data_IF_721541500682
#
_entry.id   IF_721541500682
#
_cell.length_a   1.000
_cell.length_b   1.000
_cell.length_c   1.000
_cell.angle_alpha   90.00
_cell.angle_beta   90.00
_cell.angle_gamma   90.00
#
_symmetry.space_group_name_H-M   'P 1'
#
loop_
_entity.id
_entity.type
_entity.pdbx_description
1 polymer ?
#
# COMPACT_ATOMS: atom_id res chain seq x y z
N UNK A 1 17.75 -38.83 -1.68
CA UNK A 1 17.42 -38.45 -0.31
C UNK A 1 16.76 -36.98 -0.82
N UNK A 2 15.25 -36.82 -1.26
CA UNK A 2 14.58 -36.06 -1.47
C UNK A 2 14.82 -35.03 -0.61
N UNK A 3 15.71 -33.92 -0.31
CA UNK A 3 15.56 -32.25 0.64
C UNK A 3 14.30 -31.95 0.53
N UNK A 4 13.50 -32.24 1.43
CA UNK A 4 12.41 -31.88 1.75
C UNK A 4 12.27 -30.15 1.55
N UNK A 5 11.27 -29.51 0.65
CA UNK A 5 11.36 -28.71 0.39
C UNK A 5 10.82 -27.28 1.69
N UNK A 6 11.65 -26.84 2.15
CA UNK A 6 11.12 -26.09 3.54
C UNK A 6 10.86 -25.14 3.28
N UNK A 7 9.13 -25.37 3.14
CA UNK A 7 8.57 -24.06 2.37
C UNK A 7 8.63 -22.84 3.61
N UNK A 8 8.80 -21.84 2.81
CA UNK A 8 9.46 -20.25 3.71
C UNK A 8 8.66 -19.88 4.50
N UNK A 9 8.22 -20.61 6.29
CA UNK A 9 7.83 -19.67 6.98
C UNK A 9 7.77 -18.51 7.43
N UNK A 10 9.36 -18.05 7.26
CA UNK A 10 9.85 -17.02 7.77
C UNK A 10 9.53 -15.29 7.02
N UNK A 11 8.33 -15.91 5.76
CA UNK A 11 8.01 -14.59 4.90
C UNK A 11 7.04 -14.40 5.71
N UNK A 12 6.80 -14.94 6.65
CA UNK A 12 5.19 -14.35 7.09
C UNK A 12 5.32 -13.91 8.06
N UNK A 13 5.33 -12.06 8.10
CA UNK A 13 5.59 -11.27 9.35
C UNK A 13 4.42 -11.45 10.49
N UNK A 14 4.77 -9.95 11.09
CA UNK A 14 3.51 -9.68 11.58
C UNK A 14 2.16 -9.20 10.97
N UNK A 15 2.48 -8.74 10.53
CA UNK A 15 1.46 -7.92 9.55
C UNK A 15 0.79 -7.75 8.19
N UNK A 16 2.11 -8.79 7.27
CA UNK A 16 1.93 -9.35 6.21
C UNK A 16 2.66 -10.43 5.66
N UNK A 17 3.37 -10.32 4.37
CA UNK A 17 3.78 -11.78 4.06
C UNK A 17 4.74 -11.06 2.95
N UNK A 18 6.20 -11.14 3.19
CA UNK A 18 7.30 -10.31 2.32
C UNK A 18 7.81 -11.02 2.39
N UNK A 19 8.85 -11.50 1.21
CA UNK A 19 10.12 -11.91 0.91
C UNK A 19 10.70 -11.80 -0.57
N UNK A 20 11.82 -11.90 -0.18
CA UNK A 20 12.59 -11.80 -1.46
C UNK A 20 12.59 -12.59 -3.11
N UNK A 21 12.42 -12.68 -4.03
CA UNK A 21 11.67 -13.36 -4.89
C UNK A 21 12.24 -14.28 -5.53
N UNK A 22 13.65 -14.97 -4.77
CA UNK A 22 14.30 -16.08 -4.94
C UNK A 22 13.83 -17.12 -3.75
N UNK A 23 12.72 -16.43 -2.90
CA UNK A 23 12.13 -17.30 -1.87
C UNK A 23 10.75 -17.32 -2.33
N UNK A 24 10.13 -16.15 -2.60
CA UNK A 24 9.07 -15.68 -3.19
C UNK A 24 8.80 -16.14 -4.35
N UNK A 25 8.94 -17.38 -4.80
CA UNK A 25 8.93 -18.26 -6.01
C UNK A 25 7.28 -18.17 -6.86
N UNK A 26 6.62 -18.23 -7.68
CA UNK A 26 5.67 -18.30 -8.17
C UNK A 26 4.59 -19.48 -7.48
N UNK A 27 5.44 -20.39 -6.99
CA UNK A 27 4.94 -21.92 -6.37
C UNK A 27 4.30 -21.51 -5.12
N UNK A 28 5.61 -20.84 -4.48
CA UNK A 28 5.10 -20.64 -3.23
C UNK A 28 3.94 -19.17 -3.20
N UNK A 29 3.79 -18.35 -4.20
CA UNK A 29 2.94 -17.68 -4.47
C UNK A 29 1.22 -18.21 -4.55
N UNK A 30 1.32 -19.49 -5.41
CA UNK A 30 0.39 -20.18 -5.70
C UNK A 30 0.01 -21.00 -4.26
N UNK A 31 1.41 -21.44 -3.53
CA UNK A 31 0.22 -22.30 -2.29
C UNK A 31 0.03 -21.10 -1.58
N UNK A 32 -0.03 -19.89 -1.18
CA UNK A 32 -0.23 -18.83 -0.20
C UNK A 32 -1.88 -18.17 -0.68
N UNK A 33 -2.00 -18.36 -2.07
CA UNK A 33 -3.37 -18.26 -2.91
C UNK A 33 -4.19 -18.95 -2.28
N UNK A 34 -3.92 -20.72 -2.90
CA UNK A 34 -4.62 -21.28 -2.20
C UNK A 34 -5.15 -21.27 -0.64
N UNK A 35 -4.48 -20.98 0.41
CA UNK A 35 -4.19 -21.13 1.78
C UNK A 35 -5.95 -19.61 1.63
N UNK A 36 -5.51 -18.44 1.38
CA UNK A 36 -6.12 -17.27 1.23
C UNK A 36 -7.53 -17.47 0.81
N UNK A 37 -7.82 -18.53 -0.18
CA UNK A 37 -8.77 -18.91 -0.85
C UNK A 37 -9.80 -19.67 -0.15
N UNK A 38 -9.19 -20.35 0.90
CA UNK A 38 -9.62 -20.95 2.03
C UNK A 38 -10.29 -20.22 2.71
N UNK A 39 -9.04 -19.09 3.55
CA UNK A 39 -9.60 -18.21 4.84
C UNK A 39 -10.74 -17.46 4.14
N UNK A 40 -10.99 -16.64 2.77
CA UNK A 40 -11.75 -16.07 2.81
C UNK A 40 -13.55 -17.21 2.50
N UNK A 41 -13.58 -18.42 2.29
CA UNK A 41 -14.25 -19.60 1.83
C UNK A 41 -14.62 -19.58 3.24
N UNK A 42 -14.22 -20.14 3.96
CA UNK A 42 -14.34 -20.32 5.19
C UNK A 42 -14.88 -19.03 6.10
N UNK A 43 -14.99 -17.89 5.82
CA UNK A 43 -15.40 -16.07 6.34
C UNK A 43 -16.56 -16.09 5.44
N UNK A 44 -16.99 -17.19 4.67
CA UNK A 44 -18.45 -17.01 3.16
C UNK A 44 -17.97 -15.60 2.84
N UNK A 45 -16.99 -15.58 2.60
CA UNK A 45 -16.78 -14.66 1.30
C UNK A 45 -16.97 -15.10 -0.01
N UNK A 46 -17.35 -14.58 -0.94
CA UNK A 46 -17.29 -14.77 -2.24
C UNK A 46 -17.03 -14.31 -3.54
N UNK A 47 -16.69 -12.41 -3.02
CA UNK A 47 -16.32 -11.75 -3.97
C UNK A 47 -14.52 -11.35 -3.21
N UNK A 48 -13.42 -11.05 -3.74
CA UNK A 48 -12.38 -10.13 -3.91
C UNK A 48 -11.67 -9.12 -4.70
N UNK A 49 -11.29 -7.92 -4.34
CA UNK A 49 -10.59 -7.27 -5.13
C UNK A 49 -9.27 -7.23 -4.71
N UNK A 50 -8.08 -7.34 -5.96
CA UNK A 50 -6.89 -7.49 -6.11
C UNK A 50 -6.63 -6.47 -7.00
N UNK A 51 -5.13 -5.73 -6.27
CA UNK A 51 -4.34 -4.94 -6.85
C UNK A 51 -2.91 -5.49 -7.02
N UNK A 52 -2.44 -4.58 -7.27
CA UNK A 52 -0.55 -4.52 -7.50
C UNK A 52 -0.19 -3.74 -7.38
N UNK A 53 1.51 -3.30 -7.31
CA UNK A 53 2.20 -2.20 -7.56
C UNK A 53 2.90 -2.46 -8.18
N UNK A 54 4.02 -1.10 -8.49
CA UNK A 54 5.13 -0.97 -9.82
C UNK A 54 5.33 -2.19 -9.85
N UNK A 55 6.10 -2.94 -9.14
CA UNK A 55 6.90 -4.24 -9.32
C UNK A 55 6.99 -5.06 -10.44
N UNK A 56 8.11 -5.40 -11.12
CA UNK A 56 7.98 -6.46 -12.32
C UNK A 56 7.72 -7.45 -12.36
N UNK A 57 7.41 -8.31 -10.83
CA UNK A 57 6.83 -9.87 -10.61
C UNK A 57 5.40 -8.91 -10.01
N UNK A 58 5.18 -7.99 -10.08
CA UNK A 58 3.88 -7.90 -9.03
C UNK A 58 2.65 -8.27 -10.31
N UNK A 59 2.69 -7.78 -11.52
CA UNK A 59 1.41 -8.54 -12.27
C UNK A 59 1.15 -10.21 -12.92
N UNK A 60 2.87 -10.68 -12.45
CA UNK A 60 2.80 -12.40 -12.69
C UNK A 60 1.85 -12.90 -11.31
N UNK A 61 2.64 -12.62 -9.91
CA UNK A 61 1.59 -12.66 -8.75
C UNK A 61 0.27 -12.19 -8.73
N UNK A 62 -0.27 -11.52 -8.84
CA UNK A 62 -1.91 -11.04 -8.64
C UNK A 62 -2.52 -12.40 -9.74
N UNK A 63 -1.59 -12.13 -10.87
CA UNK A 63 -2.71 -12.86 -11.94
C UNK A 63 -2.39 -14.38 -11.70
N UNK A 64 -1.59 -15.70 -10.76
CA UNK A 64 -1.53 -16.21 -10.16
C UNK A 64 -2.74 -16.23 -9.03
N UNK A 65 -2.34 -15.59 -8.41
CA UNK A 65 -3.63 -15.38 -7.24
C UNK A 65 -4.98 -15.31 -7.43
N UNK A 66 -5.61 -14.40 -8.72
CA UNK A 66 -6.62 -14.05 -9.28
C UNK A 66 -7.30 -15.66 -9.88
N UNK A 67 -6.54 -16.31 -10.63
CA UNK A 67 -6.92 -17.67 -11.40
C UNK A 67 -7.28 -18.66 -10.37
N UNK A 68 -6.12 -19.17 -9.00
CA UNK A 68 -6.33 -19.59 -8.18
C UNK A 68 -7.78 -19.27 -7.54
N UNK A 69 -7.98 -18.15 -7.42
CA UNK A 69 -9.48 -17.54 -6.19
C UNK A 69 -10.43 -18.32 -7.72
N UNK A 70 -11.08 -17.70 -8.75
CA UNK A 70 -11.78 -17.99 -9.61
C UNK A 70 -11.75 -20.08 -9.51
N UNK A 71 -11.12 -20.57 -9.73
CA UNK A 71 -10.91 -21.68 -9.47
C UNK A 71 -11.54 -22.14 -7.98
N UNK A 72 -11.29 -21.60 -7.13
CA UNK A 72 -11.76 -22.05 -5.79
C UNK A 72 -13.28 -21.31 -5.72
N UNK A 73 -13.71 -20.66 -6.81
CA UNK A 73 -15.10 -20.06 -6.50
C UNK A 73 -15.36 -18.88 -6.13
N UNK A 74 -14.43 -17.95 -6.06
CA UNK A 74 -14.30 -16.54 -5.81
C UNK A 74 -14.40 -16.01 -6.96
N UNK A 75 -15.40 -14.98 -6.77
CA UNK A 75 -15.52 -13.37 -8.05
C UNK A 75 -14.31 -12.77 -7.41
N UNK A 76 -13.73 -12.32 -8.69
CA UNK A 76 -12.41 -11.25 -8.30
C UNK A 76 -12.65 -10.11 -9.13
N UNK A 77 -12.45 -8.83 -8.33
CA UNK A 77 -12.26 -7.94 -9.41
C UNK A 77 -10.89 -7.44 -9.58
N UNK A 78 -9.62 -7.66 -10.47
CA UNK A 78 -8.93 -6.98 -10.85
C UNK A 78 -8.71 -5.63 -11.21
N UNK A 79 -8.03 -4.69 -10.20
CA UNK A 79 -7.84 -3.52 -10.39
C UNK A 79 -7.04 -2.89 -10.94
N UNK A 80 -5.93 -3.86 -11.46
CA UNK A 80 -4.55 -3.93 -11.88
C UNK A 80 -3.38 -2.87 -11.15
N UNK A 81 -2.47 -2.25 -12.12
CA UNK A 81 -1.49 -1.89 -10.96
C UNK A 81 -2.01 -0.34 -10.28
N UNK A 82 -1.77 -0.34 -8.85
CA UNK A 82 -2.69 0.34 -8.27
C UNK A 82 -2.05 0.83 -6.69
N UNK A 83 -2.59 1.23 -5.61
CA UNK A 83 -1.74 1.81 -4.60
C UNK A 83 -2.67 1.11 -3.40
N UNK A 84 -1.95 0.86 -2.09
CA UNK A 84 -2.86 0.19 -1.38
C UNK A 84 -4.11 0.59 -0.88
N UNK A 85 -3.91 2.19 -0.69
CA UNK A 85 -5.06 3.07 0.01
C UNK A 85 -6.16 2.63 -1.14
N UNK A 86 -6.10 2.22 -2.61
CA UNK A 86 -7.08 2.61 -3.25
C UNK A 86 -7.69 1.26 -3.28
N UNK A 87 -6.97 0.05 -3.14
CA UNK A 87 -7.07 -1.52 -2.98
C UNK A 87 -7.57 -1.39 -2.03
N UNK A 88 -7.73 -1.16 -0.96
CA UNK A 88 -8.66 -0.49 0.61
C UNK A 88 -9.50 -0.31 0.68
N UNK A 89 -9.63 1.22 -0.61
CA UNK A 89 -10.96 1.87 -1.00
C UNK A 89 -12.06 0.79 -1.73
N UNK A 90 -11.20 -0.04 -2.65
CA UNK A 90 -12.68 -0.36 -3.40
C UNK A 90 -12.96 -2.02 -2.82
N UNK A 91 -12.47 -2.27 -1.41
CA UNK A 91 -12.50 -3.28 -0.89
C UNK A 91 -13.54 -2.96 -0.50
N UNK A 92 -13.84 -2.33 0.31
CA UNK A 92 -14.77 -1.15 1.33
C UNK A 92 -16.29 -1.59 0.33
N UNK A 93 -16.04 -1.18 -0.60
CA UNK A 93 -17.37 -0.83 -1.77
C UNK A 93 -18.03 -2.27 -1.93
N UNK A 94 -16.92 -3.43 -2.03
CA UNK A 94 -17.50 -4.66 -2.06
C UNK A 94 -17.16 -5.33 -0.97
N UNK A 95 -17.63 -5.58 0.13
CA UNK A 95 -17.59 -6.73 0.97
C UNK A 95 -16.57 -6.68 2.19
N UNK A 96 -15.35 -5.78 2.14
CA UNK A 96 -14.19 -5.53 2.55
C UNK A 96 -13.28 -6.80 2.50
N UNK A 97 -13.26 -7.49 1.14
CA UNK A 97 -12.34 -8.01 0.95
C UNK A 97 -11.11 -7.71 -0.27
N UNK A 98 -9.66 -7.86 0.22
CA UNK A 98 -8.93 -7.18 -1.01
C UNK A 98 -7.46 -7.93 -0.49
N UNK A 99 -6.97 -7.87 -1.23
CA UNK A 99 -5.64 -8.76 -1.59
C UNK A 99 -4.33 -7.48 -2.35
N UNK A 100 -3.47 -7.15 -2.14
CA UNK A 100 -3.04 -6.13 -2.42
C UNK A 100 -1.09 -7.45 -2.97
N UNK A 101 -0.96 -7.00 -3.95
CA UNK A 101 0.42 -7.67 -4.41
C UNK A 101 1.71 -6.65 -4.36
N UNK A 102 2.47 -6.59 -3.29
CA UNK A 102 3.56 -5.66 -3.04
C UNK A 102 4.18 -5.98 -2.30
N UNK A 103 5.56 -5.42 -2.09
CA UNK A 103 6.50 -5.49 -1.10
C UNK A 103 6.73 -3.83 -0.45
N UNK A 104 5.85 -2.77 -0.90
CA UNK A 104 6.03 -1.60 -0.06
C UNK A 104 7.18 -0.81 -0.45
N UNK A 105 7.96 -0.34 0.36
CA UNK A 105 9.21 0.63 0.07
C UNK A 105 10.50 -0.28 -0.11
N UNK A 106 10.10 -1.72 0.05
CA UNK A 106 11.65 -2.58 -0.16
C UNK A 106 12.12 -2.52 -1.26
N UNK A 107 13.62 -2.85 -1.41
CA UNK A 107 14.19 -3.13 -2.57
C UNK A 107 13.43 -3.97 -3.96
N UNK A 108 13.70 -3.54 -5.52
CA UNK A 108 12.75 -4.24 -6.11
C UNK A 108 13.02 -5.91 -6.30
N UNK A 109 13.49 -6.66 -5.37
CA UNK A 109 14.56 -7.96 -5.29
C UNK A 109 13.51 -8.45 -4.70
N UNK A 110 12.46 -7.84 -3.81
CA UNK A 110 11.64 -8.28 -2.57
C UNK A 110 10.32 -7.97 -3.54
N UNK A 111 9.26 -9.26 -3.09
CA UNK A 111 7.62 -9.10 -3.13
C UNK A 111 6.82 -9.56 -2.10
N UNK A 112 5.67 -9.55 -2.06
CA UNK A 112 4.76 -9.94 -1.14
C UNK A 112 3.44 -9.80 -1.53
N UNK A 113 2.55 -9.93 -0.09
CA UNK A 113 0.93 -9.65 -0.52
C UNK A 113 0.74 -9.10 1.24
N UNK A 114 -0.35 -8.69 0.70
CA UNK A 114 -1.10 -8.07 2.19
C UNK A 114 -2.62 -7.78 1.77
N UNK A 115 -3.28 -8.37 2.70
CA UNK A 115 -4.85 -8.75 2.68
C UNK A 115 -5.64 -7.99 3.47
N UNK A 116 -7.09 -7.99 3.35
CA UNK A 116 -8.27 -7.11 3.94
C UNK A 116 -8.91 -8.60 3.64
N UNK A 117 -9.79 -8.88 4.94
CA UNK A 117 -11.16 -9.67 5.13
C UNK A 117 -11.66 -9.71 6.04
N UNK A 118 -13.17 -9.20 5.66
CA UNK A 118 -14.39 -8.48 6.29
C UNK A 118 -14.10 -6.78 6.52
N UNK A 119 -13.28 -5.93 5.95
CA UNK A 119 -12.46 -4.81 6.24
C UNK A 119 -11.38 -4.55 7.00
N UNK A 120 -10.95 -5.75 7.53
CA UNK A 120 -10.22 -5.39 9.05
C UNK A 120 -9.06 -6.28 8.40
N UNK A 121 -7.64 -5.77 8.88
CA UNK A 121 -6.23 -6.82 8.61
C UNK A 121 -6.12 -7.94 9.35
N UNK A 122 -5.27 -8.88 8.80
CA UNK A 122 -5.26 -10.24 9.68
C UNK A 122 -4.42 -10.23 10.92
N UNK A 123 -4.70 -10.42 11.29
CA UNK A 123 -4.16 -10.61 12.80
C UNK A 123 -2.91 -11.43 12.57
N UNK A 124 -1.84 -11.45 13.38
CA UNK A 124 -0.82 -12.52 13.42
C UNK A 124 -0.82 -14.19 13.88
N UNK A 125 -1.97 -13.88 14.25
CA UNK A 125 -2.63 -15.58 14.40
C UNK A 125 -3.25 -15.91 13.11
N UNK A 126 -3.84 -15.42 12.58
CA UNK A 126 -4.42 -15.34 10.79
C UNK A 126 -3.65 -15.44 10.05
N UNK A 127 -2.23 -14.91 9.85
CA UNK A 127 -1.27 -14.97 8.92
C UNK A 127 -0.29 -16.32 8.95
N UNK A 128 -0.32 -16.50 10.52
CA UNK A 128 0.26 -17.86 10.89
C UNK A 128 -0.13 -19.20 10.16
N UNK A 129 -1.71 -19.27 10.46
CA UNK A 129 -2.67 -20.29 9.70
C UNK A 129 -2.49 -20.12 8.47
N UNK A 130 -2.84 -18.79 7.77
CA UNK A 130 -2.48 -18.82 6.32
C UNK A 130 -0.86 -19.48 5.92
N UNK A 131 0.14 -19.52 6.90
CA UNK A 131 1.58 -19.76 6.55
C UNK A 131 2.06 -21.08 6.49
N UNK A 132 0.47 -22.23 7.71
CA UNK A 132 0.64 -23.22 7.36
C UNK A 132 -0.29 -23.96 6.95
N UNK A 133 -1.08 -23.86 6.25
CA UNK A 133 -2.16 -24.15 5.46
C UNK A 133 -1.12 -23.70 3.62
N UNK A 134 -0.49 -22.63 3.79
CA UNK A 134 0.24 -22.82 2.27
C UNK A 134 1.61 -23.79 2.08
N UNK A 135 1.86 -23.49 3.46
CA UNK A 135 2.95 -25.64 3.84
C UNK A 135 2.41 -26.69 3.29
N UNK A 136 1.49 -26.88 3.50
CA UNK A 136 0.46 -27.62 3.34
C UNK A 136 -0.10 -28.04 1.75
N UNK A 137 -0.23 -27.15 1.14
CA UNK A 137 -0.48 -27.30 -0.61
C UNK A 137 0.59 -27.16 -0.72
N UNK A 138 2.05 -26.49 -0.82
CA UNK A 138 2.82 -26.20 -0.93
C UNK A 138 3.18 -28.63 -1.56
N UNK A 139 3.66 -29.01 -0.83
CA UNK A 139 3.73 -30.23 -0.73
C UNK A 139 3.07 -30.89 -1.45
N UNK A 140 1.34 -30.75 -1.53
CA UNK A 140 0.52 -31.04 -2.72
C UNK A 140 1.15 -31.12 -4.52
N UNK A 141 2.33 -30.24 -4.11
CA UNK A 141 2.64 -29.86 -5.83
C UNK A 141 1.85 -28.95 -7.23
N UNK A 142 1.45 -28.62 -6.49
CA UNK A 142 -0.01 -27.68 -7.25
C UNK A 142 0.76 -26.90 -8.72
N UNK A 143 -0.62 -27.27 -8.99
CA UNK A 143 -0.15 -26.64 -10.61
C UNK A 143 -0.14 -25.08 -10.61
N UNK A 144 0.90 -24.62 -10.91
CA UNK A 144 0.74 -23.20 -11.36
C UNK A 144 0.37 -22.60 -12.81
N UNK A 145 -0.49 -21.70 -12.35
CA UNK A 145 -1.00 -20.93 -13.61
C UNK A 145 -0.04 -20.60 -14.47
N UNK A 146 0.14 -21.19 -15.62
CA UNK A 146 1.07 -19.93 -16.61
C UNK A 146 0.84 -19.37 -17.53
N UNK A 147 0.96 -17.84 -17.05
CA UNK A 147 1.05 -16.33 -17.38
C UNK A 147 1.43 -15.87 -18.04
N UNK A 148 1.20 -15.69 -19.17
CA UNK A 148 2.02 -14.91 -20.44
C UNK A 148 1.58 -13.17 -20.99
N UNK A 149 2.03 -12.71 -20.94
CA UNK A 149 1.92 -11.03 -21.72
C UNK A 149 1.37 -10.28 -20.77
N UNK A 150 1.84 -10.29 -19.70
CA UNK A 150 1.68 -9.11 -18.80
C UNK A 150 2.11 -7.87 -18.11
N UNK A 151 1.39 -7.08 -18.72
CA UNK A 151 1.98 -5.71 -18.21
C UNK A 151 0.95 -4.85 -17.20
N UNK A 152 2.19 -3.68 -17.08
CA UNK A 152 1.65 -3.18 -16.22
C UNK A 152 0.43 -1.96 -16.24
N UNK A 153 -1.23 -2.97 -16.19
CA UNK A 153 -2.10 -1.68 -16.79
C UNK A 153 -2.97 -1.18 -15.34
N UNK A 154 -3.28 0.08 -15.64
CA UNK A 154 -3.84 1.29 -14.99
C UNK A 154 -5.48 0.50 -15.16
N UNK A 155 -6.16 0.65 -14.35
CA UNK A 155 -7.54 0.38 -15.16
C UNK A 155 -8.38 1.95 -14.63
N UNK A 156 -8.55 2.41 -15.74
CA UNK A 156 -8.92 3.90 -15.47
C UNK A 156 -10.25 4.34 -14.50
N UNK A 157 -11.36 3.37 -14.82
CA UNK A 157 -12.34 3.44 -14.06
C UNK A 157 -12.54 3.25 -12.37
N UNK A 158 -11.87 2.07 -12.09
CA UNK A 158 -11.13 2.29 -10.72
C UNK A 158 -10.58 3.47 -10.32
N UNK A 159 -9.84 3.66 -10.62
CA UNK A 159 -8.83 4.86 -10.66
C UNK A 159 -9.72 6.08 -10.41
N UNK A 160 -10.61 6.52 -11.24
CA UNK A 160 -11.76 7.77 -11.66
C UNK A 160 -13.02 7.36 -10.02
N UNK A 161 -12.94 6.45 -9.98
CA UNK A 161 -14.00 5.99 -8.86
C UNK A 161 -13.21 6.48 -7.37
N UNK A 162 -12.22 5.78 -7.11
CA UNK A 162 -10.62 6.15 -6.05
C UNK A 162 -10.77 7.93 -6.07
N UNK A 163 -10.40 8.32 -7.40
CA UNK A 163 -10.40 10.16 -7.04
C UNK A 163 -11.73 10.57 -6.90
N UNK A 164 -12.97 10.27 -6.84
CA UNK A 164 -13.76 10.61 -6.93
C UNK A 164 -14.42 10.91 -5.23
N UNK A 165 -14.18 9.77 -4.83
CA UNK A 165 -14.02 9.22 -3.67
C UNK A 165 -13.87 10.05 -2.33
N UNK A 166 -12.35 10.20 -2.88
CA UNK A 166 -11.15 11.39 -2.10
C UNK A 166 -11.99 12.58 -2.32
N UNK A 167 -12.55 12.97 -3.85
CA UNK A 167 -12.58 14.61 -3.65
C UNK A 167 -14.02 14.87 -3.47
N UNK A 168 -15.32 14.12 -2.68
CA UNK A 168 -15.95 15.06 -2.20
C UNK A 168 -16.18 15.47 -0.67
N UNK A 169 -15.01 15.20 0.22
CA UNK A 169 -15.02 16.00 1.44
C UNK A 169 -14.24 17.08 1.23
N UNK A 170 -12.98 17.06 0.24
CA UNK A 170 -11.65 18.25 0.03
C UNK A 170 -12.15 19.36 -0.60
N UNK A 171 -11.64 20.09 -0.23
CA UNK A 171 -11.96 21.28 -0.73
C UNK A 171 -11.04 22.50 -0.07
N UNK A 172 -9.86 22.78 -0.93
CA UNK A 172 -8.78 23.72 -0.56
C UNK A 172 -9.29 25.00 -0.49
N UNK A 173 -8.62 25.82 0.14
CA UNK A 173 -9.04 27.10 0.10
C UNK A 173 -8.55 28.03 -0.69
N UNK A 174 -7.60 27.28 -1.26
CA UNK A 174 -6.30 28.43 -2.08
C UNK A 174 -5.62 27.40 -2.95
N UNK A 175 -5.35 27.24 -4.56
CA UNK A 175 -4.30 26.24 -4.99
C UNK A 175 -3.13 26.56 -4.41
N UNK A 176 -2.34 24.99 -4.33
CA UNK A 176 -0.87 24.87 -3.51
C UNK A 176 0.07 24.80 -5.17
N UNK A 177 1.39 25.18 -4.90
CA UNK A 177 2.33 25.05 -5.65
C UNK A 177 2.64 23.52 -5.15
N UNK A 178 2.98 22.36 -5.77
CA UNK A 178 2.69 20.82 -5.09
C UNK A 178 3.96 20.16 -6.13
N UNK A 179 5.10 19.93 -5.09
CA UNK A 179 6.05 18.94 -6.15
C UNK A 179 5.65 17.45 -5.55
N UNK A 180 5.16 16.79 -6.18
CA UNK A 180 4.76 15.20 -5.66
C UNK A 180 5.78 14.27 -6.74
N UNK A 181 6.61 13.49 -5.69
CA UNK A 181 7.92 12.69 -6.00
C UNK A 181 6.99 11.13 -5.48
N UNK A 182 6.32 10.27 -6.71
CA UNK A 182 5.79 8.86 -7.02
C UNK A 182 7.06 7.72 -6.38
N UNK A 183 8.27 8.27 -6.93
CA UNK A 183 9.65 7.47 -6.53
C UNK A 183 9.62 6.00 -6.96
N UNK A 184 8.67 6.33 -8.37
CA UNK A 184 8.36 5.48 -9.56
C UNK A 184 7.15 4.51 -8.86
N UNK A 185 7.08 4.30 -7.90
CA UNK A 185 5.79 3.92 -7.15
C UNK A 185 3.93 3.59 -8.23
N UNK A 186 3.29 2.84 -7.47
CA UNK A 186 2.09 2.68 -7.88
C UNK A 186 0.90 3.72 -8.10
N UNK A 187 1.36 4.87 -7.02
CA UNK A 187 0.15 5.76 -6.42
C UNK A 187 0.50 7.55 -7.19
N UNK A 188 1.78 7.87 -7.70
CA UNK A 188 2.43 8.86 -8.34
C UNK A 188 1.00 9.18 -9.47
N UNK A 189 0.78 8.51 -9.97
CA UNK A 189 0.04 9.08 -11.61
C UNK A 189 -1.22 9.52 -10.95
N UNK A 190 -2.07 8.55 -9.95
CA UNK A 190 -3.19 8.79 -9.65
C UNK A 190 -3.32 9.98 -8.50
N UNK A 191 -2.52 10.46 -7.56
CA UNK A 191 -2.32 11.53 -6.63
C UNK A 191 -2.20 12.54 -7.39
N UNK A 192 -1.16 12.62 -8.30
CA UNK A 192 -0.96 13.39 -9.34
C UNK A 192 -2.29 14.46 -10.02
N UNK A 193 -3.27 13.21 -10.18
CA UNK A 193 -4.60 13.53 -10.70
C UNK A 193 -5.39 14.30 -9.73
N UNK A 194 -5.29 13.96 -8.56
CA UNK A 194 -6.04 14.11 -7.36
C UNK A 194 -5.95 15.62 -7.22
N UNK A 195 -4.65 16.09 -6.99
CA UNK A 195 -4.00 17.24 -6.88
C UNK A 195 -4.06 18.23 -7.83
N UNK A 196 -4.00 17.99 -9.08
CA UNK A 196 -4.98 18.85 -10.28
C UNK A 196 -5.97 19.32 -10.53
N UNK A 197 -7.19 18.45 -9.91
CA UNK A 197 -8.27 17.85 -9.69
C UNK A 197 -9.03 19.04 -8.78
N UNK A 198 -7.92 18.98 -7.56
CA UNK A 198 -7.96 20.23 -6.53
C UNK A 198 -7.48 21.68 -6.67
N UNK A 199 -7.15 21.72 -8.08
CA UNK A 199 -6.47 23.40 -8.60
C UNK A 199 -5.34 23.14 -8.65
N UNK A 200 -4.18 22.41 -7.82
CA UNK A 200 -2.69 22.63 -7.32
C UNK A 200 -1.91 22.41 -8.54
N UNK A 201 -1.45 23.57 -8.56
CA UNK A 201 -0.15 23.54 -9.61
C UNK A 201 0.65 22.38 -9.63
N UNK A 202 1.39 21.08 -10.19
CA UNK A 202 1.91 20.27 -9.94
C UNK A 202 2.91 19.92 -10.71
N UNK A 203 4.52 19.80 -9.92
CA UNK A 203 5.38 19.64 -10.56
C UNK A 203 5.49 17.94 -10.42
N UNK A 204 5.48 17.27 -10.96
CA UNK A 204 5.35 15.41 -11.25
C UNK A 204 6.70 15.20 -11.31
N UNK A 205 7.36 14.43 -9.91
CA UNK A 205 8.69 13.88 -10.42
C UNK A 205 8.75 11.97 -10.09
N UNK A 206 9.11 11.54 -11.02
CA UNK A 206 8.97 9.91 -10.95
C UNK A 206 7.57 9.12 -10.44
N UNK A 207 6.42 10.49 -10.92
CA UNK A 207 4.97 9.77 -10.92
C UNK A 207 4.40 8.38 -11.75
N UNK A 208 5.53 8.04 -12.48
CA UNK A 208 4.99 7.08 -13.60
C UNK A 208 5.61 5.63 -12.62
N UNK A 209 4.58 4.58 -12.79
CA UNK A 209 5.13 3.57 -12.57
C UNK A 209 6.46 2.81 -12.80
N UNK A 210 7.35 2.38 -12.15
CA UNK A 210 8.46 1.86 -12.81
C UNK A 210 8.62 0.87 -12.25
N UNK A 211 8.59 -0.22 -11.96
CA UNK A 211 9.65 -1.71 -11.36
C UNK A 211 11.03 -2.03 -11.54
N UNK A 212 11.76 -1.21 -12.35
CA UNK A 212 13.39 -1.15 -12.41
C UNK A 212 13.81 -0.04 -10.72
N UNK A 213 13.02 0.95 -10.51
CA UNK A 213 13.02 1.56 -9.31
C UNK A 213 14.64 2.05 -9.88
N UNK A 214 14.97 2.78 -11.15
CA UNK A 214 16.24 3.03 -11.57
C UNK A 214 17.42 4.07 -10.41
N UNK A 215 16.51 4.96 -9.98
CA UNK A 215 17.66 5.27 -8.96
C UNK A 215 17.67 4.90 -7.37
N UNK A 216 16.59 4.05 -6.65
CA UNK A 216 16.71 3.59 -5.52
C UNK A 216 15.57 2.97 -5.31
N UNK A 217 15.68 2.20 -4.46
CA UNK A 217 14.33 1.61 -3.40
C UNK A 217 13.11 2.59 -3.52
N UNK A 218 11.76 2.15 -3.44
CA UNK A 218 11.16 3.73 -3.32
C UNK A 218 10.77 3.91 -2.20
N UNK A 219 11.85 4.18 -1.35
CA UNK A 219 11.64 4.40 0.65
C UNK A 219 11.80 6.08 0.73
N UNK A 220 10.73 6.84 0.89
CA UNK A 220 10.66 7.87 1.38
C UNK A 220 11.22 8.21 2.80
N UNK A 221 11.54 7.11 3.67
CA UNK A 221 12.08 7.36 4.69
C UNK A 221 13.38 7.75 4.82
N UNK A 222 14.33 7.59 3.95
CA UNK A 222 15.51 7.72 4.07
C UNK A 222 15.86 8.94 3.05
N UNK A 223 16.72 9.67 3.46
CA UNK A 223 16.95 11.11 3.63
C UNK A 223 17.49 11.80 1.90
N UNK A 224 18.52 9.98 2.02
CA UNK A 224 19.39 10.85 0.47
C UNK A 224 18.62 10.53 -0.82
N UNK A 225 17.08 9.34 -0.45
CA UNK A 225 16.21 9.21 -1.43
C UNK A 225 15.07 10.62 -1.97
N UNK A 226 14.82 11.78 -0.77
CA UNK A 226 14.72 12.60 -1.09
C UNK A 226 15.34 14.01 -1.51
N UNK A 227 16.44 13.86 -2.06
CA UNK A 227 17.27 14.52 -2.55
C UNK A 227 16.66 15.10 -3.81
N UNK A 228 16.28 14.70 -4.67
CA UNK A 228 15.56 15.29 -6.16
C UNK A 228 14.27 15.87 -5.74
N UNK A 229 13.62 15.58 -4.80
CA UNK A 229 12.46 16.64 -4.07
C UNK A 229 12.75 17.48 -3.59
N UNK A 230 14.08 17.68 -2.88
CA UNK A 230 14.54 18.99 -1.84
C UNK A 230 14.43 19.74 -2.44
N UNK A 231 15.62 19.27 -3.65
CA UNK A 231 16.17 20.63 -4.52
C UNK A 231 14.71 21.05 -5.74
N UNK A 232 13.67 20.79 -6.22
CA UNK A 232 12.55 20.87 -6.70
C UNK A 232 11.74 21.55 -6.07
N UNK A 233 11.74 21.47 -4.83
CA UNK A 233 11.13 22.23 -4.16
C UNK A 233 11.08 23.73 -4.18
N UNK A 234 12.81 23.72 -3.55
CA UNK A 234 13.53 25.35 -3.75
C UNK A 234 13.55 25.48 -5.05
N UNK A 235 13.97 25.21 -5.89
CA UNK A 235 14.21 25.54 -7.64
C UNK A 235 12.53 26.06 -8.08
N UNK A 236 11.58 25.05 -7.95
CA UNK A 236 10.47 25.61 -8.17
C UNK A 236 9.80 26.56 -7.18
N UNK A 237 9.95 27.26 -5.96
CA UNK A 237 9.47 28.02 -4.88
C UNK A 237 7.99 27.23 -4.55
N UNK A 238 8.22 25.65 -4.17
CA UNK A 238 6.82 25.52 -4.16
C UNK A 238 6.47 25.51 -2.59
N UNK A 239 4.91 25.78 -2.80
CA UNK A 239 4.80 25.37 -1.21
C UNK A 239 4.90 24.39 0.09
N UNK A 240 4.97 23.08 -1.00
CA UNK A 240 4.84 21.76 -0.28
C UNK A 240 5.62 20.98 -1.63
N UNK A 241 6.60 19.86 -0.54
CA UNK A 241 6.54 18.52 -1.54
C UNK A 241 6.33 17.40 -0.67
N UNK A 242 5.72 16.70 -1.69
CA UNK A 242 5.55 15.10 -0.85
C UNK A 242 5.52 14.21 -1.70
N UNK A 243 6.59 13.52 -1.17
CA UNK A 243 7.32 11.74 -1.53
C UNK A 243 6.30 10.91 -1.07
N UNK A 244 5.71 9.65 -2.06
CA UNK A 244 4.93 8.74 -1.64
C UNK A 244 5.71 7.22 -1.62
N UNK A 245 5.56 5.88 -1.27
CA UNK A 245 6.52 4.95 -1.28
C UNK A 245 5.93 4.08 -2.37
N UNK A 246 6.30 2.77 -2.28
CA UNK A 246 6.52 2.25 -3.43
C UNK A 246 4.86 1.75 -3.70
N UNK A 247 4.14 1.59 -2.92
CA UNK A 247 2.54 1.45 -2.76
C UNK A 247 1.34 1.98 -2.43
N UNK A 248 2.15 3.38 -1.63
CA UNK A 248 1.49 4.37 -1.69
C UNK A 248 0.97 4.04 -0.23
N UNK A 249 1.02 4.03 0.42
CA UNK A 249 0.33 3.55 1.83
C UNK A 249 1.32 4.59 2.65
N UNK A 250 2.13 5.28 2.49
CA UNK A 250 3.06 5.87 3.16
C UNK A 250 3.43 7.30 2.51
N UNK A 251 3.86 8.59 3.27
CA UNK A 251 4.07 9.51 2.67
C UNK A 251 5.32 10.63 3.45
N UNK A 252 6.01 11.35 2.93
CA UNK A 252 6.63 11.99 3.52
C UNK A 252 6.36 13.49 2.96
N UNK A 253 6.46 14.54 4.30
CA UNK A 253 5.97 15.69 3.58
C UNK A 253 7.26 16.83 4.02
N UNK A 254 7.62 17.85 3.30
CA UNK A 254 8.41 19.01 3.02
C UNK A 254 7.71 20.10 2.98
N UNK A 255 8.04 21.24 3.62
CA UNK A 255 7.59 22.52 4.23
C UNK A 255 7.91 23.66 2.43
N UNK A 256 8.28 24.40 2.40
CA UNK A 256 8.26 25.58 1.06
C UNK A 256 10.02 25.94 1.42
N UNK A 257 10.30 25.70 2.53
CA UNK A 257 11.74 25.88 3.14
C UNK A 257 12.76 24.43 2.67
N UNK A 258 11.91 22.84 2.05
CA UNK A 258 12.62 22.04 2.04
C UNK A 258 12.96 21.63 2.87
N UNK A 259 12.63 21.67 4.25
CA UNK A 259 12.26 20.97 5.63
C UNK A 259 11.53 19.53 5.63
N UNK A 260 12.16 18.41 5.65
CA UNK A 260 11.23 17.39 6.55
C UNK A 260 10.24 17.71 7.50
N UNK A 261 8.77 17.40 7.23
CA UNK A 261 7.94 17.44 8.72
C UNK A 261 7.67 15.82 9.12
N UNK A 262 8.10 15.63 10.03
CA UNK A 262 8.06 14.47 10.79
C UNK A 262 6.86 14.14 11.28
N UNK A 263 6.41 12.63 11.22
CA UNK A 263 5.30 12.01 10.88
C UNK A 263 4.45 12.39 12.23
N UNK A 264 5.16 12.77 13.45
CA UNK A 264 4.45 12.63 14.48
C UNK A 264 4.29 14.38 14.94
N UNK A 265 4.88 15.03 14.07
CA UNK A 265 4.16 16.88 13.95
C UNK A 265 2.74 16.62 13.15
N UNK A 266 2.93 15.54 12.20
CA UNK A 266 1.65 15.81 11.09
C UNK A 266 0.38 14.56 11.64
N UNK A 267 1.14 13.51 12.84
CA UNK A 267 -0.30 12.85 13.72
C UNK A 267 -0.69 14.16 14.54
N UNK A 268 -0.03 15.20 15.10
CA UNK A 268 -0.28 15.98 15.80
C UNK A 268 -1.30 17.26 15.33
N UNK A 269 -0.68 17.43 14.37
CA UNK A 269 -1.84 18.35 13.11
C UNK A 269 -2.50 17.57 13.26
N UNK A 270 -2.97 15.96 12.70
CA UNK A 270 -4.35 15.65 12.25
C UNK A 270 -5.43 15.56 14.02
N UNK A 271 -4.36 15.51 14.35
CA UNK A 271 -5.51 15.09 16.39
C UNK A 271 -6.07 16.77 16.66
N UNK A 272 -5.08 17.45 16.33
CA UNK A 272 -5.85 19.36 16.12
C UNK A 272 -7.60 18.85 15.39
N UNK A 273 -7.32 18.45 14.03
CA UNK A 273 -8.00 18.48 13.80
C UNK A 273 -8.92 17.84 13.98
N UNK A 274 -8.55 16.95 14.12
CA UNK A 274 -10.05 15.84 14.61
C UNK A 274 -10.92 16.11 15.97
N UNK A 275 -10.08 17.03 17.09
CA UNK A 275 -10.17 17.13 18.15
C UNK A 275 -11.39 18.43 18.14
N UNK A 276 -10.92 19.23 17.25
CA UNK A 276 -11.81 20.18 16.49
C UNK A 276 -13.13 19.66 16.71
N UNK A 277 -13.26 18.54 16.02
CA UNK A 277 -14.70 18.39 15.30
C UNK A 277 -14.97 17.60 16.28
N UNK A 278 -14.30 16.45 16.72
CA UNK A 278 -14.52 15.58 18.08
C UNK A 278 -14.39 16.04 19.20
N UNK A 279 -14.59 16.75 20.33
CA UNK A 279 -14.08 16.74 21.40
C UNK A 279 -13.66 15.71 22.65
N UNK A 280 -12.67 15.01 23.06
CA UNK A 280 -12.83 13.85 24.00
C UNK A 280 -12.01 13.00 23.12
N UNK A 281 -11.97 12.52 21.84
CA UNK A 281 -11.77 12.01 20.65
C UNK A 281 -10.34 10.97 21.09
N UNK A 282 -9.92 9.74 21.43
CA UNK A 282 -9.94 8.94 21.57
C UNK A 282 -7.84 9.05 20.27
N UNK A 283 -7.00 9.33 20.15
CA UNK A 283 -5.91 9.39 19.39
C UNK A 283 -5.04 8.67 19.78
N UNK A 284 -4.98 7.57 19.04
CA UNK A 284 -3.93 5.87 19.37
C UNK A 284 -2.70 6.58 18.44
N UNK A 285 -1.29 6.45 18.72
CA UNK A 285 -0.31 6.26 17.98
C UNK A 285 0.67 5.56 18.60
N UNK A 286 1.41 5.12 17.74
CA UNK A 286 3.05 4.24 18.33
C UNK A 286 3.71 4.98 19.00
N UNK A 287 4.44 3.87 19.67
CA UNK A 287 5.31 4.34 20.76
C UNK A 287 6.58 4.76 20.40
N UNK A 288 6.72 4.96 19.33
CA UNK A 288 8.01 5.37 18.38
C UNK A 288 7.34 7.23 18.32
N UNK A 289 6.67 8.01 18.42
CA UNK A 289 6.01 8.99 18.66
C UNK A 289 7.13 9.59 19.42
N UNK A 290 6.84 11.22 19.53
CA UNK A 290 7.67 12.27 20.24
C UNK A 290 6.58 12.34 21.64
N UNK A 291 6.66 12.48 22.72
CA UNK A 291 5.82 13.22 23.86
C UNK A 291 5.43 14.64 23.12
N UNK A 292 5.31 14.90 21.70
CA UNK A 292 4.75 16.62 21.67
C UNK A 292 3.20 15.76 21.14
N UNK A 293 3.49 14.05 20.58
CA UNK A 293 1.45 13.73 20.27
C UNK A 293 0.86 13.72 21.36
N UNK A 294 1.63 13.17 22.36
CA UNK A 294 0.90 13.11 23.54
C UNK A 294 0.26 14.39 24.40
N UNK A 295 1.10 15.08 24.14
CA UNK A 295 0.77 16.54 24.81
C UNK A 295 0.10 17.19 24.11
N UNK A 296 0.34 17.75 23.05
CA UNK A 296 -0.81 18.13 21.86
C UNK A 296 -2.29 17.37 22.18
N UNK A 297 -2.53 16.06 22.16
CA UNK A 297 -3.82 15.38 22.56
C UNK A 297 -4.18 16.01 23.79
N UNK A 298 -3.49 15.80 25.35
CA UNK A 298 -3.74 16.46 26.15
C UNK A 298 -3.85 17.72 26.54
N UNK A 299 -3.64 18.75 25.99
CA UNK A 299 -3.77 19.87 25.91
C UNK A 299 -5.12 20.61 25.09
N UNK A 300 -5.18 19.59 24.07
CA UNK A 300 -7.04 20.03 23.58
C UNK A 300 -7.79 19.22 23.86
N UNK A 301 -7.74 18.56 25.09
CA UNK A 301 -8.83 17.48 25.91
C UNK A 301 -9.43 16.30 25.24
N UNK A 302 -7.96 15.78 24.42
CA UNK A 302 -8.03 14.64 23.65
C UNK A 302 -7.62 13.27 24.90
N UNK A 303 -7.90 12.19 24.52
CA UNK A 303 -7.40 10.79 25.28
C UNK A 303 -6.31 10.46 23.91
N UNK A 304 -5.01 10.49 24.94
CA UNK A 304 -4.12 10.12 24.54
C UNK A 304 -3.55 8.60 24.66
N UNK A 305 -3.61 7.49 23.89
CA UNK A 305 -3.28 6.16 23.81
C UNK A 305 -1.86 5.52 23.02
N UNK A 306 -1.10 4.90 23.72
CA UNK A 306 -0.03 4.61 22.81
C UNK A 306 -0.19 2.78 22.46
#
# INVERSE_FOLDING_TARGET
MDAMFNFPLHIFRAYDIRGKLTVFTPQVVAAIAYALAEQYSLAGQSKVVIGYDARLSSPQYAAIVATIFEKQGLDVIDLGCCSSPMMYFMARQTHGNGVMVTASHNPKSDNGIKWILNGEPPTPAQIEAVGNAAAHHHIQALDVPRIRGLSHQIKTEYCLMYQQGLLEDIHLKRPFKVVLDGLHGSAGRCAEMVLNRLGCDVIALRCEANGEFPDHAPDPSQAIHLEKLRHAVLYHQADIGIALDGDGDRLVIMDEQAHIITADRLISLFAQMCLEQHPQAEIVFDVKCSSMVTQTVNDLGGIATM
#
